data_IF_262630485090
#
_entry.id   IF_262630485090
#
_cell.length_a   1.000
_cell.length_b   1.000
_cell.length_c   1.000
_cell.angle_alpha   90.00
_cell.angle_beta   90.00
_cell.angle_gamma   90.00
#
_symmetry.space_group_name_H-M   'P 1'
#
loop_
_entity.id
_entity.type
_entity.pdbx_description
1 polymer ?
#
# COMPACT_ATOMS: atom_id res chain seq x y z
N UNK A 1 9.82 -2.56 -9.23
CA UNK A 1 9.28 -2.11 -7.98
C UNK A 1 10.10 -2.08 -6.91
N UNK A 2 10.86 -1.90 -6.04
CA UNK A 2 11.67 -1.94 -4.84
C UNK A 2 10.81 -3.58 -3.86
N UNK A 3 11.75 -4.45 -3.87
CA UNK A 3 11.18 -5.47 -2.85
C UNK A 3 11.28 -4.71 -1.41
N UNK A 4 10.17 -5.33 -0.45
CA UNK A 4 10.20 -4.75 0.84
C UNK A 4 10.21 -5.89 1.73
N UNK A 5 10.94 -5.53 3.02
CA UNK A 5 10.95 -6.44 4.13
C UNK A 5 10.18 -5.94 5.20
N UNK A 6 8.58 -6.80 4.95
CA UNK A 6 7.86 -6.26 5.79
C UNK A 6 8.02 -6.73 7.16
N UNK A 7 8.81 -7.70 7.70
CA UNK A 7 9.29 -7.96 9.14
C UNK A 7 9.80 -6.41 9.81
N UNK A 8 10.49 -5.85 9.18
CA UNK A 8 11.04 -4.15 9.41
C UNK A 8 10.22 -3.31 9.46
N UNK A 9 8.59 -3.60 9.08
CA UNK A 9 7.69 -2.28 8.75
C UNK A 9 7.48 -2.08 10.70
N UNK A 10 7.49 -1.06 11.42
CA UNK A 10 7.05 -0.68 12.78
C UNK A 10 5.65 -0.37 12.72
N UNK A 11 5.41 0.52 11.87
CA UNK A 11 3.99 1.10 11.93
C UNK A 11 2.94 0.30 11.67
N UNK A 12 1.61 0.28 11.95
CA UNK A 12 0.33 -0.37 11.66
C UNK A 12 -0.19 0.45 10.47
N UNK A 13 -0.06 1.42 9.98
CA UNK A 13 -0.71 1.82 8.66
C UNK A 13 0.36 2.98 8.40
N UNK A 14 0.14 2.73 6.85
CA UNK A 14 1.67 3.59 5.98
C UNK A 14 0.07 4.50 5.03
N UNK A 15 0.82 5.47 4.84
CA UNK A 15 -0.17 6.53 3.67
C UNK A 15 0.30 6.24 2.39
N UNK A 16 -0.58 6.61 1.41
CA UNK A 16 -0.69 5.91 -0.55
C UNK A 16 0.89 6.50 -0.52
N UNK A 17 1.41 7.89 -0.11
CA UNK A 17 2.50 8.48 -0.54
C UNK A 17 3.36 7.56 -0.21
N UNK A 18 3.59 7.34 1.45
CA UNK A 18 4.50 6.62 1.96
C UNK A 18 4.91 5.26 1.10
N UNK A 19 3.62 4.69 0.55
CA UNK A 19 4.21 2.75 -0.15
C UNK A 19 4.50 3.38 -1.43
N UNK A 20 3.97 4.45 -2.36
CA UNK A 20 3.96 5.14 -3.49
C UNK A 20 6.01 5.13 -3.19
N UNK A 21 6.37 5.59 -2.08
CA UNK A 21 7.65 5.55 -2.07
C UNK A 21 8.61 4.49 -2.16
N UNK A 22 7.94 3.74 -1.08
CA UNK A 22 8.38 2.31 -0.60
C UNK A 22 8.77 1.23 -2.01
N UNK A 23 7.52 1.69 -2.90
CA UNK A 23 7.67 0.83 -4.14
C UNK A 23 8.71 1.29 -5.23
N UNK A 24 8.93 2.85 -5.21
CA UNK A 24 9.33 3.53 -6.15
C UNK A 24 8.16 3.55 -7.48
N UNK A 25 6.90 3.70 -7.09
CA UNK A 25 5.60 3.85 -8.22
C UNK A 25 4.94 4.76 -7.98
N UNK A 26 4.12 5.00 -8.92
CA UNK A 26 3.04 6.76 -8.33
C UNK A 26 1.54 6.29 -7.99
N UNK A 27 1.41 7.06 -7.10
CA UNK A 27 0.40 6.90 -6.29
C UNK A 27 -0.95 6.62 -7.46
N UNK A 28 -0.92 6.78 -8.74
CA UNK A 28 -1.91 6.52 -9.47
C UNK A 28 -1.69 5.13 -9.77
N UNK A 29 -0.89 4.48 -9.92
CA UNK A 29 -0.36 2.84 -9.73
C UNK A 29 -0.98 2.20 -8.79
N UNK A 30 -0.91 2.41 -7.57
CA UNK A 30 -1.37 2.11 -6.64
C UNK A 30 -3.11 2.18 -6.70
N UNK A 31 -3.88 3.21 -6.82
CA UNK A 31 -4.85 3.21 -6.91
C UNK A 31 -5.81 2.65 -7.95
N UNK A 32 -4.85 2.46 -9.10
CA UNK A 32 -5.16 1.32 -9.99
C UNK A 32 -5.18 -0.16 -9.66
N UNK A 33 -4.38 -0.36 -9.01
CA UNK A 33 -4.10 -1.74 -8.60
C UNK A 33 -5.17 -2.18 -7.75
N UNK A 34 -5.47 -1.07 -6.28
CA UNK A 34 -6.89 -1.08 -5.48
C UNK A 34 -8.46 -1.20 -6.57
N UNK A 35 -8.28 -0.91 -7.73
CA UNK A 35 -9.49 -1.39 -8.29
C UNK A 35 -9.46 -2.37 -9.16
N UNK A 36 -8.03 -2.58 -9.79
CA UNK A 36 -8.32 -4.20 -10.35
C UNK A 36 -8.09 -5.75 -9.26
N UNK A 37 -7.80 -5.33 -8.74
CA UNK A 37 -7.47 -6.37 -7.59
C UNK A 37 -8.22 -6.57 -6.32
N UNK A 38 -9.11 -7.23 -5.93
CA UNK A 38 -10.01 -7.20 -5.37
C UNK A 38 -9.92 -7.48 -3.27
N UNK A 39 -8.20 -8.50 -3.84
CA UNK A 39 -7.70 -8.48 -2.17
C UNK A 39 -6.93 -7.42 -1.68
N UNK A 40 -6.51 -6.50 -2.61
CA UNK A 40 -6.01 -4.83 -1.79
C UNK A 40 -7.12 -3.95 -1.64
N UNK A 41 -7.72 -4.41 -0.45
CA UNK A 41 -8.36 -3.32 0.22
C UNK A 41 -7.94 -2.35 1.59
N UNK A 42 -7.13 -1.54 1.65
CA UNK A 42 -6.74 -0.57 2.41
C UNK A 42 -7.67 0.17 2.97
N UNK A 43 -7.79 0.47 4.45
CA UNK A 43 -8.65 0.88 4.95
C UNK A 43 -8.94 2.56 4.52
N UNK A 44 -9.26 3.24 4.92
CA UNK A 44 -9.89 4.62 4.88
C UNK A 44 -10.18 5.16 6.42
N UNK A 45 -9.13 6.76 6.28
CA UNK A 45 -9.95 7.45 7.93
C UNK A 45 -10.85 8.35 7.33
N UNK A 46 -10.76 8.59 8.60
CA UNK A 46 -12.62 9.82 8.16
C UNK A 46 -12.07 10.62 7.66
N UNK A 47 -10.91 11.17 7.10
CA UNK A 47 -10.60 12.25 5.80
C UNK A 47 -10.63 11.55 4.73
N UNK A 48 -10.89 10.38 4.66
CA UNK A 48 -11.16 9.26 3.16
C UNK A 48 -9.74 9.08 2.66
N UNK A 49 -8.90 9.19 3.72
CA UNK A 49 -7.09 9.20 3.05
C UNK A 49 -7.13 7.48 3.04
N UNK A 50 -6.31 6.81 2.35
CA UNK A 50 -5.97 5.25 2.37
C UNK A 50 -5.14 5.19 3.49
N UNK A 51 -4.95 3.90 3.88
CA UNK A 51 -4.64 3.68 5.44
C UNK A 51 -3.81 1.90 4.75
N UNK A 52 -2.77 1.78 4.44
CA UNK A 52 -2.19 0.34 3.79
C UNK A 52 -1.52 0.05 5.22
N UNK A 53 -1.93 -1.24 5.38
CA UNK A 53 -1.77 -2.20 6.37
C UNK A 53 -0.42 -2.64 5.81
N UNK A 54 0.27 -3.53 7.00
CA UNK A 54 1.57 -4.21 6.68
C UNK A 54 1.38 -5.61 5.61
N UNK A 55 -0.22 -5.86 5.65
CA UNK A 55 -0.67 -7.11 4.82
C UNK A 55 -1.19 -6.50 3.55
N UNK A 56 -1.32 -5.15 3.58
CA UNK A 56 -1.74 -4.66 2.09
C UNK A 56 -0.20 -4.44 1.45
N UNK A 57 1.03 -4.14 1.82
CA UNK A 57 2.46 -4.04 1.46
C UNK A 57 2.27 -5.40 1.19
N UNK A 58 2.52 -6.10 1.77
CA UNK A 58 2.90 -7.95 1.56
C UNK A 58 2.22 -8.23 -0.20
N UNK A 59 0.80 -7.94 -0.21
CA UNK A 59 0.26 -8.21 -1.42
C UNK A 59 0.80 -7.32 -2.64
N UNK A 60 0.84 -5.86 -2.27
CA UNK A 60 1.81 -5.29 -3.56
C UNK A 60 2.59 -5.93 -3.90
N UNK A 61 3.58 -6.63 -3.32
CA UNK A 61 4.88 -7.14 -3.71
C UNK A 61 4.28 -8.12 -4.07
N UNK A 62 3.30 -9.13 -4.18
CA UNK A 62 3.04 -9.94 -4.87
C UNK A 62 2.38 -9.44 -6.68
N UNK A 63 2.02 -8.54 -6.78
CA UNK A 63 1.50 -7.72 -7.78
C UNK A 63 2.94 -7.66 -8.43
#
# INVERSE_FOLDING_TARGET
>A
MKSIDTQNLDKLYYSIGEVSEMFDVSRSLLRYWENEFSFLTPRKNRKGDRLFTKENIQQIQII
#
